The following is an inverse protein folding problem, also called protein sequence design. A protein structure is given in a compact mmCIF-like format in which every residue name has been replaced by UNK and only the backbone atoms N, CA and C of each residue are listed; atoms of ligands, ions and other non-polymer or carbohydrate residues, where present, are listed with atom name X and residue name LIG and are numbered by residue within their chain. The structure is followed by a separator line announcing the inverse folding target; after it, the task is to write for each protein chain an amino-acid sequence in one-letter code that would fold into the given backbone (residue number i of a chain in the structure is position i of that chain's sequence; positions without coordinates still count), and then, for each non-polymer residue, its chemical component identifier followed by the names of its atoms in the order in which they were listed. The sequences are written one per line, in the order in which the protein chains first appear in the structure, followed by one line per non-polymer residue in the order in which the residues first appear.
data_IF_042642294918
#
_entry.id   IF_042642294918
#
_cell.length_a   1.000
_cell.length_b   1.000
_cell.length_c   1.000
_cell.angle_alpha   90.00
_cell.angle_beta   90.00
_cell.angle_gamma   90.00
#
_symmetry.space_group_name_H-M   'P 1'
#
loop_
_entity.id
_entity.type
_entity.pdbx_description
1 polymer ?
#
# COMPACT_ATOMS: atom_id res chain seq x y z
N UNK A 1 0.73 21.19 16.12
CA UNK A 1 2.67 21.08 16.94
C UNK A 1 2.62 20.06 16.26
N UNK A 2 4.43 20.84 16.14
CA UNK A 2 5.01 19.53 15.40
C UNK A 2 4.93 18.31 16.02
N UNK A 3 4.97 17.25 15.23
CA UNK A 3 5.35 15.85 15.92
C UNK A 3 6.51 15.34 15.48
N UNK A 4 7.44 15.74 14.54
CA UNK A 4 8.79 15.39 14.02
C UNK A 4 9.54 16.49 14.39
N UNK A 5 10.37 16.21 14.63
CA UNK A 5 12.16 17.07 14.93
C UNK A 5 13.09 16.87 14.14
N UNK A 6 13.12 15.53 13.57
CA UNK A 6 14.17 14.94 12.64
C UNK A 6 13.99 15.32 11.32
N UNK A 7 13.26 16.10 10.86
CA UNK A 7 12.30 17.09 9.43
C UNK A 7 12.34 18.49 9.28
N UNK A 8 12.70 19.05 8.38
CA UNK A 8 12.51 20.17 8.29
C UNK A 8 10.54 20.57 8.30
N UNK A 9 10.17 21.57 9.14
CA UNK A 9 8.75 21.83 8.87
C UNK A 9 8.47 22.25 7.15
N UNK A 10 9.68 23.31 6.64
CA UNK A 10 9.49 23.89 5.72
C UNK A 10 9.29 22.89 4.23
N UNK A 11 9.10 21.47 4.89
CA UNK A 11 9.13 20.39 3.75
C UNK A 11 7.72 20.13 3.59
N UNK A 12 6.84 20.56 4.37
CA UNK A 12 5.55 20.05 4.85
C UNK A 12 4.83 21.49 4.43
N UNK A 13 3.30 20.95 3.72
CA UNK A 13 2.30 22.01 3.62
C UNK A 13 1.73 22.48 5.45
N UNK A 14 1.09 23.45 5.31
CA UNK A 14 1.00 23.86 6.44
C UNK A 14 -0.90 23.72 7.24
N UNK A 15 -1.24 23.46 5.88
CA UNK A 15 -2.52 23.02 5.70
C UNK A 15 -2.81 21.87 4.53
N UNK A 16 -4.00 20.63 4.71
CA UNK A 16 -4.02 20.39 3.56
C UNK A 16 -4.60 21.36 2.20
N UNK A 17 -3.70 21.13 1.19
CA UNK A 17 -4.50 22.10 -0.02
C UNK A 17 -5.26 22.01 -0.92
N UNK A 18 -6.06 22.33 -1.25
CA UNK A 18 -7.03 22.34 -2.50
C UNK A 18 -6.69 21.88 -3.34
N UNK A 19 -5.72 22.89 -3.88
CA UNK A 19 -5.07 23.44 -5.13
C UNK A 19 -3.25 22.66 -4.94
N UNK A 20 -3.27 21.56 -5.96
CA UNK A 20 -1.52 21.17 -5.99
C UNK A 20 -0.71 22.65 -5.82
N UNK A 21 0.22 22.27 -4.67
CA UNK A 21 1.26 23.00 -4.32
C UNK A 21 2.84 22.73 -4.39
N UNK A 22 3.02 21.42 -5.27
CA UNK A 22 4.12 21.13 -5.61
C UNK A 22 5.17 20.74 -4.40
N UNK A 23 4.50 20.28 -3.16
CA UNK A 23 5.69 19.53 -2.65
C UNK A 23 5.21 17.90 -2.63
N UNK A 24 6.02 17.24 -2.84
CA UNK A 24 6.20 15.55 -2.63
C UNK A 24 6.89 14.95 -1.60
N UNK A 25 6.38 14.41 -1.20
CA UNK A 25 7.19 13.33 -0.25
C UNK A 25 7.02 11.81 -0.76
N UNK A 26 8.69 11.29 -1.43
CA UNK A 26 8.33 10.01 -2.01
C UNK A 26 8.84 8.26 -0.38
N UNK A 27 8.45 7.56 -0.31
CA UNK A 27 8.42 6.59 0.32
C UNK A 27 9.06 5.40 -0.45
N UNK A 28 10.44 5.17 -0.55
CA UNK A 28 11.29 4.22 -1.00
C UNK A 28 11.18 2.66 -0.08
N UNK A 29 10.28 2.51 -0.72
CA UNK A 29 9.72 0.42 -0.12
C UNK A 29 10.02 -0.29 -0.78
N UNK A 30 11.22 -1.43 -0.24
CA UNK A 30 11.27 -2.91 -0.77
C UNK A 30 10.35 -3.36 0.06
N UNK A 31 9.16 -4.24 -0.81
CA UNK A 31 8.40 -5.47 -0.03
C UNK A 31 8.65 -6.41 -0.27
N UNK A 32 8.96 -7.57 0.64
CA UNK A 32 9.72 -8.86 0.72
C UNK A 32 8.62 -9.79 1.07
N UNK A 33 8.43 -10.54 0.26
CA UNK A 33 7.57 -11.62 0.47
C UNK A 33 7.80 -12.41 1.35
N UNK A 34 7.29 -12.98 2.62
CA UNK A 34 7.76 -13.89 3.70
C UNK A 34 6.70 -15.27 3.66
N UNK A 35 6.39 -15.17 2.65
CA UNK A 35 4.90 -16.07 2.56
C UNK A 35 4.70 -16.17 1.09
N UNK A 36 3.64 -17.12 0.36
CA UNK A 36 3.18 -17.37 -0.74
C UNK A 36 1.97 -16.26 -1.19
N UNK A 37 2.32 -15.29 -1.44
CA UNK A 37 1.15 -14.44 -1.72
C UNK A 37 0.61 -14.72 -3.17
N UNK A 38 -0.40 -14.10 -3.32
CA UNK A 38 -1.43 -14.89 -4.71
C UNK A 38 -1.91 -13.31 -5.03
N UNK A 39 -0.51 -12.97 -5.98
CA UNK A 39 -1.42 -11.24 -6.71
C UNK A 39 -1.80 -11.57 -8.24
N UNK A 40 -3.39 -12.05 -8.68
CA UNK A 40 -3.69 -12.57 -9.46
C UNK A 40 -4.23 -11.47 -10.03
N UNK A 41 -4.76 -11.30 -11.55
CA UNK A 41 -5.92 -11.15 -12.36
C UNK A 41 -6.36 -11.78 -13.32
N UNK A 42 -7.84 -12.28 -13.03
CA UNK A 42 -8.38 -13.30 -14.13
C UNK A 42 -8.08 -13.84 -13.99
N UNK A 43 -7.47 -14.93 -12.73
CA UNK A 43 -7.36 -16.02 -12.37
C UNK A 43 -5.47 -16.55 -12.87
N UNK A 44 -4.43 -15.55 -13.32
CA UNK A 44 -3.67 -15.27 -13.99
C UNK A 44 -2.98 -14.09 -12.96
N UNK A 45 -1.31 -15.06 -12.15
CA UNK A 45 -0.42 -14.28 -11.40
C UNK A 45 -0.39 -13.06 -12.75
N UNK A 46 -0.08 -11.83 -11.86
CA UNK A 46 0.27 -10.66 -13.08
C UNK A 46 1.60 -10.67 -13.31
N UNK A 47 1.84 -10.60 -14.39
CA UNK A 47 2.99 -10.20 -15.05
C UNK A 47 3.39 -9.42 -16.19
N UNK A 48 4.55 -8.77 -16.42
CA UNK A 48 4.62 -7.64 -17.39
C UNK A 48 5.88 -8.32 -18.49
N UNK A 49 6.44 -7.90 -19.56
CA UNK A 49 7.18 -8.25 -20.45
C UNK A 49 8.56 -6.73 -20.40
N UNK A 50 9.42 -7.03 -19.35
CA UNK A 50 10.41 -5.99 -19.82
C UNK A 50 11.35 -6.10 -20.01
N UNK A 51 12.44 -4.80 -20.21
CA UNK A 51 14.00 -5.07 -19.79
C UNK A 51 14.48 -5.66 -18.62
N UNK A 52 14.99 -6.58 -18.40
CA UNK A 52 16.05 -6.48 -17.32
C UNK A 52 16.35 -5.86 -16.25
N UNK A 53 17.23 -4.65 -16.95
CA UNK A 53 18.13 -3.53 -16.49
C UNK A 53 18.00 -2.37 -17.18
N UNK A 54 18.60 -1.08 -16.83
CA UNK A 54 18.44 -0.12 -17.62
C UNK A 54 19.49 0.01 -18.29
N UNK A 55 20.46 -0.79 -18.02
CA UNK A 55 21.80 -0.92 -18.95
C UNK A 55 21.31 -2.62 -19.72
N UNK A 56 21.16 -3.58 -18.91
CA UNK A 56 20.69 -4.66 -19.26
C UNK A 56 19.12 -4.65 -20.41
N UNK A 57 19.62 -5.02 -21.67
CA UNK A 57 18.24 -4.87 -22.71
C UNK A 57 18.05 -6.28 -22.84
N UNK A 58 17.93 -7.33 -22.36
CA UNK A 58 17.95 -8.70 -22.50
C UNK A 58 16.00 -8.59 -21.87
N UNK A 59 15.50 -9.24 -22.28
CA UNK A 59 13.32 -9.07 -22.54
C UNK A 59 13.43 -10.79 -21.04
N UNK A 60 12.90 -9.95 -19.92
CA UNK A 60 12.40 -11.05 -18.79
C UNK A 60 10.89 -10.63 -18.48
N UNK A 61 9.95 -11.23 -17.98
CA UNK A 61 8.65 -11.51 -17.95
C UNK A 61 8.87 -11.07 -15.95
N UNK A 62 8.81 -9.99 -15.78
CA UNK A 62 8.39 -9.69 -14.14
C UNK A 62 7.09 -10.21 -13.25
N UNK A 63 7.22 -10.29 -11.92
CA UNK A 63 6.01 -10.54 -11.14
C UNK A 63 5.32 -8.91 -11.32
N UNK A 64 3.97 -8.28 -11.42
CA UNK A 64 3.39 -7.17 -11.16
C UNK A 64 2.58 -6.79 -9.93
N UNK A 65 3.07 -6.34 -9.14
CA UNK A 65 1.93 -6.01 -8.31
C UNK A 65 1.52 -4.48 -8.38
N UNK A 66 0.00 -4.43 -8.82
CA UNK A 66 -0.22 -3.88 -9.27
C UNK A 66 -0.97 -2.51 -7.40
N UNK A 67 -1.24 -1.03 -8.64
CA UNK A 67 -1.55 -0.59 -7.38
C UNK A 67 -2.66 -0.98 -6.14
N UNK A 68 -3.84 -1.58 -6.38
CA UNK A 68 -4.91 -1.88 -5.89
C UNK A 68 -4.53 -2.59 -4.86
N UNK A 69 -3.24 -3.43 -4.99
CA UNK A 69 -3.01 -4.41 -4.46
C UNK A 69 -2.22 -4.54 -3.17
N UNK A 70 -1.36 -3.16 -3.37
CA UNK A 70 -0.15 -2.43 -2.40
C UNK A 70 -1.66 -1.51 -1.71
N UNK A 71 -2.14 -0.39 -1.76
CA UNK A 71 -2.90 0.70 -1.43
C UNK A 71 -4.20 0.02 -0.81
N UNK A 72 -4.40 -0.93 -0.94
CA UNK A 72 -5.58 -1.27 -0.23
C UNK A 72 -5.52 -2.02 1.18
N UNK A 73 -4.76 -2.76 1.55
CA UNK A 73 -4.53 -3.29 2.73
C UNK A 73 -4.06 -1.87 3.68
N UNK A 74 -3.51 -1.52 2.98
CA UNK A 74 -2.41 -0.25 3.81
C UNK A 74 -3.72 0.39 4.59
N UNK A 75 -4.50 0.92 3.20
CA UNK A 75 -5.95 1.75 3.91
C UNK A 75 -6.42 1.22 5.04
N UNK A 76 -6.87 -0.19 4.67
CA UNK A 76 -7.30 -0.62 5.71
C UNK A 76 -7.03 -0.91 7.34
N UNK A 77 -5.76 -1.01 7.02
CA UNK A 77 -5.12 -1.23 8.47
C UNK A 77 -5.05 0.90 9.17
N UNK A 78 -4.88 1.07 8.47
CA UNK A 78 -5.23 2.84 8.79
C UNK A 78 -6.68 3.00 9.53
N UNK A 79 -8.08 2.53 8.56
CA UNK A 79 -9.01 2.91 9.08
C UNK A 79 -9.43 1.75 10.06
N UNK A 80 -8.57 0.84 10.57
CA UNK A 80 -8.51 -0.16 11.42
C UNK A 80 -8.42 0.61 12.97
N UNK A 81 -7.06 1.73 12.47
CA UNK A 81 -6.61 2.19 13.73
C UNK A 81 -7.62 3.61 13.81
N UNK A 82 -7.98 4.40 12.86
CA UNK A 82 -9.32 5.21 13.61
C UNK A 82 -9.97 4.44 13.65
N UNK A 83 -10.58 3.42 13.83
CA UNK A 83 -11.96 2.63 14.59
C UNK A 83 -11.74 2.51 15.53
N UNK A 84 -10.13 1.63 16.23
CA UNK A 84 -9.56 1.35 16.91
C UNK A 84 -10.25 2.68 18.22
N UNK A 85 -9.20 3.98 17.73
CA UNK A 85 -9.57 4.86 18.21
C UNK A 85 -10.28 6.03 18.56
N UNK A 86 -11.80 5.56 17.64
CA UNK A 86 -12.84 6.33 17.78
C UNK A 86 -12.77 7.36 16.98
N UNK A 87 -11.94 7.46 16.18
CA UNK A 87 -11.62 8.44 15.12
C UNK A 87 -12.77 8.59 14.10
N UNK A 88 -13.34 7.29 13.96
CA UNK A 88 -14.04 6.89 12.74
C UNK A 88 -14.99 5.41 13.26
N UNK A 89 -16.14 5.32 12.92
CA UNK A 89 -17.11 3.71 13.26
C UNK A 89 -17.10 3.48 11.92
N UNK A 90 -17.31 2.14 12.08
CA UNK A 90 -17.43 1.29 10.89
C UNK A 90 -19.15 1.35 10.01
N UNK A 91 -20.10 2.07 10.55
CA UNK A 91 -21.51 2.50 9.44
C UNK A 91 -20.97 3.94 9.41
N UNK A 92 -20.31 4.96 9.53
CA UNK A 92 -19.99 6.28 9.25
C UNK A 92 -19.04 5.87 7.75
N UNK A 93 -18.73 4.88 7.38
CA UNK A 93 -17.09 4.43 6.84
C UNK A 93 -17.41 2.70 6.48
N UNK A 94 -17.44 2.29 5.60
CA UNK A 94 -17.22 1.46 4.67
C UNK A 94 -16.54 1.37 3.27
N UNK A 95 -15.40 0.58 3.57
CA UNK A 95 -14.64 0.59 2.27
C UNK A 95 -15.41 0.06 1.08
N UNK A 96 -15.49 0.77 -0.01
CA UNK A 96 -16.41 -0.02 -1.24
C UNK A 96 -17.64 0.21 -1.12
N UNK A 97 -18.25 0.59 0.30
CA UNK A 97 -20.02 1.08 -0.07
C UNK A 97 -20.34 2.02 0.65
N UNK A 98 -19.48 2.86 1.63
CA UNK A 98 -19.62 4.01 1.80
C UNK A 98 -18.55 5.14 2.82
N UNK A 99 -18.73 5.99 2.18
CA UNK A 99 -17.74 6.79 2.66
C UNK A 99 -18.15 8.24 3.18
N UNK A 100 -17.49 8.34 4.41
CA UNK A 100 -17.61 9.62 5.37
C UNK A 100 -17.07 11.00 5.07
N UNK A 101 -16.19 11.06 3.72
CA UNK A 101 -15.44 12.45 3.46
C UNK A 101 -14.99 12.84 3.86
N UNK A 102 -14.99 12.73 5.25
CA UNK A 102 -14.04 13.78 6.39
C UNK A 102 -12.84 13.38 6.88
N UNK A 103 -12.77 11.70 7.26
CA UNK A 103 -11.98 11.52 7.73
C UNK A 103 -10.62 11.74 6.94
N UNK A 104 -9.45 10.92 7.58
CA UNK A 104 -7.77 11.22 6.69
C UNK A 104 -7.74 9.88 5.97
N UNK A 105 -8.42 8.61 5.89
CA UNK A 105 -8.40 7.65 4.72
C UNK A 105 -8.94 8.55 3.44
N UNK A 106 -10.03 8.88 3.58
CA UNK A 106 -11.37 9.85 2.44
C UNK A 106 -10.25 10.56 1.60
N UNK A 107 -9.52 11.64 2.46
CA UNK A 107 -8.93 13.04 2.46
C UNK A 107 -7.72 12.66 1.58
N UNK A 108 -6.94 11.88 2.60
CA UNK A 108 -5.75 11.66 1.86
C UNK A 108 -5.71 10.62 0.77
N UNK A 109 -6.08 9.51 1.09
CA UNK A 109 -6.21 8.24 -0.08
C UNK A 109 -7.55 8.54 -1.15
N UNK A 110 -8.46 9.27 -1.25
CA UNK A 110 -9.44 9.58 -2.20
C UNK A 110 -10.64 8.52 -1.96
N UNK A 111 -11.83 9.61 -2.66
CA UNK A 111 -13.26 8.79 -2.52
C UNK A 111 -13.76 9.29 -3.68
N UNK A 112 -14.26 8.44 -4.54
CA UNK A 112 -15.47 8.65 -5.68
C UNK A 112 -17.11 8.18 -4.91
N UNK A 113 -17.96 9.17 -5.06
CA UNK A 113 -19.07 8.49 -4.91
C UNK A 113 -19.89 9.16 -5.64
N UNK A 114 -20.36 8.50 -6.75
CA UNK A 114 -21.36 8.95 -7.52
C UNK A 114 -21.28 10.71 -7.87
N UNK A 115 -22.43 10.90 -7.78
CA UNK A 115 -22.95 12.27 -8.44
C UNK A 115 -22.84 13.17 -6.61
N UNK A 116 -22.43 12.56 -5.72
CA UNK A 116 -22.21 13.41 -4.23
C UNK A 116 -20.74 13.71 -4.34
N UNK A 117 -19.79 13.50 -5.36
CA UNK A 117 -18.92 14.41 -5.48
C UNK A 117 -17.40 13.25 -5.09
N UNK A 118 -16.48 13.52 -5.83
CA UNK A 118 -14.90 13.03 -5.70
C UNK A 118 -13.78 13.65 -4.64
N UNK A 119 -13.15 12.98 -4.57
CA UNK A 119 -11.55 13.25 -4.23
C UNK A 119 -10.81 12.72 -4.82
N UNK A 120 -9.53 13.44 -5.15
CA UNK A 120 -8.57 12.55 -5.75
C UNK A 120 -7.55 12.23 -4.61
N UNK A 121 -7.29 11.01 -5.24
CA UNK A 121 -6.03 10.45 -3.76
C UNK A 121 -4.33 11.27 -3.52
N UNK A 122 -4.55 11.95 -3.33
CA UNK A 122 -3.02 12.85 -2.92
C UNK A 122 -1.47 11.49 -2.67
N UNK A 123 -2.25 10.04 -2.28
CA UNK A 123 -1.28 9.25 -2.61
C UNK A 123 -1.36 8.52 -3.80
N UNK A 124 0.17 8.41 -4.86
CA UNK A 124 -0.28 7.60 -5.70
C UNK A 124 1.21 6.78 -5.48
N UNK A 125 0.39 5.53 -6.21
CA UNK A 125 1.25 4.32 -5.47
C UNK A 125 1.20 3.48 -7.27
N UNK A 126 2.17 3.35 -7.87
CA UNK A 126 2.51 2.59 -8.97
C UNK A 126 2.97 1.20 -9.34
N UNK A 127 2.96 0.62 -9.60
CA UNK A 127 2.82 -0.98 -9.92
C UNK A 127 4.38 -1.26 -9.60
N UNK A 128 4.48 -1.83 -8.54
CA UNK A 128 5.85 -2.62 -8.38
C UNK A 128 6.45 -3.81 -9.15
N UNK A 129 7.56 -4.43 -9.43
CA UNK A 129 8.13 -5.06 -10.63
C UNK A 129 9.09 -5.86 -9.43
N UNK A 130 8.91 -6.92 -9.16
CA UNK A 130 9.66 -7.99 -8.82
C UNK A 130 11.45 -7.96 -9.90
N UNK A 131 12.27 -8.12 -8.42
CA UNK A 131 13.52 -7.82 -9.34
C UNK A 131 14.47 -8.99 -10.33
N UNK A 132 13.81 -10.35 -9.74
CA UNK A 132 13.68 -11.43 -10.13
C UNK A 132 12.99 -12.07 -11.38
N UNK A 133 13.10 -12.67 -12.40
CA UNK A 133 11.94 -13.20 -13.48
C UNK A 133 10.74 -13.88 -12.75
N UNK A 134 10.16 -14.06 -13.70
CA UNK A 134 8.57 -14.78 -13.46
C UNK A 134 9.20 -16.47 -12.79
N UNK A 135 10.00 -17.10 -13.75
CA UNK A 135 10.12 -18.61 -13.71
C UNK A 135 10.73 -18.76 -12.25
N UNK A 136 11.85 -18.11 -12.54
CA UNK A 136 12.22 -18.10 -10.36
C UNK A 136 11.62 -17.53 -9.51
N UNK A 137 10.46 -16.95 -9.64
CA UNK A 137 10.01 -16.32 -8.53
C UNK A 137 8.00 -16.94 -8.41
N UNK A 138 7.88 -17.95 -8.94
CA UNK A 138 6.34 -18.72 -9.01
C UNK A 138 6.77 -19.84 -8.36
N UNK A 139 5.64 -20.56 -7.99
CA UNK A 139 5.63 -21.80 -7.74
C UNK A 139 4.56 -22.46 -7.44
N UNK A 140 3.87 -23.56 -8.23
CA UNK A 140 2.22 -24.07 -8.74
C UNK A 140 2.17 -25.04 -7.56
N UNK A 141 0.99 -24.56 -6.92
CA UNK A 141 0.35 -24.93 -5.67
C UNK A 141 -0.61 -26.01 -6.23
N UNK A 142 -0.32 -27.17 -5.93
CA UNK A 142 -1.76 -28.36 -6.43
C UNK A 142 -2.63 -28.57 -5.08
N UNK A 143 -3.51 -27.75 -4.81
CA UNK A 143 -4.22 -27.61 -3.54
C UNK A 143 -5.09 -29.10 -3.96
N UNK A 144 -4.73 -30.02 -2.97
CA UNK A 144 -5.86 -31.07 -2.57
C UNK A 144 -6.24 -30.70 -1.47
N UNK A 145 -7.89 -31.17 -1.71
CA UNK A 145 -9.28 -31.36 -1.00
C UNK A 145 -9.33 -32.80 -0.32
N UNK A 146 -8.85 -33.50 0.65
CA UNK A 146 -9.15 -34.87 0.81
C UNK A 146 -10.54 -34.76 1.78
N UNK A 147 -11.35 -35.80 1.70
CA UNK A 147 -12.62 -36.12 2.27
C UNK A 147 -12.02 -36.26 3.98
N UNK A 148 -13.29 -36.37 4.88
CA UNK A 148 -13.40 -36.42 5.90
C UNK A 148 -12.30 -36.98 6.88
N UNK A 149 -11.96 -38.29 5.87
CA UNK A 149 -11.23 -39.76 6.19
C UNK A 149 -9.59 -39.42 6.58
N UNK A 150 -9.33 -38.47 5.35
CA UNK A 150 -7.73 -37.72 5.04
C UNK A 150 -7.51 -38.19 3.90
N UNK A 151 -8.41 -38.90 3.04
CA UNK A 151 -8.09 -39.36 1.63
C UNK A 151 -8.52 -38.78 0.51
N UNK A 152 -7.90 -38.88 -0.36
CA UNK A 152 -8.21 -38.20 -1.76
C UNK A 152 -9.12 -39.13 -2.64
N UNK A 153 -9.87 -40.09 -2.28
CA UNK A 153 -11.01 -40.88 -2.60
C UNK A 153 -11.97 -41.39 -1.84
N UNK A 154 -13.16 -40.99 -1.84
CA UNK A 154 -14.32 -41.25 -1.79
C UNK A 154 -14.45 -42.22 -1.23
N UNK A 155 -15.04 -42.84 0.02
CA UNK A 155 -15.50 -44.12 0.10
C UNK A 155 -17.15 -44.68 -0.07
N UNK A 156 -17.55 -43.43 -0.83
CA UNK A 156 -18.85 -43.58 -0.84
C UNK A 156 -19.91 -42.96 -0.19
N UNK A 157 -18.71 -41.63 0.69
CA UNK A 157 -19.58 -40.11 1.11
C UNK A 157 -20.55 -39.84 0.21
N UNK A 158 -22.04 -38.94 0.97
CA UNK A 158 -22.83 -38.86 0.29
C UNK A 158 -22.91 -37.86 -1.12
N UNK A 159 -23.09 -38.79 -2.52
CA UNK A 159 -22.83 -37.89 -3.84
C UNK A 159 -21.77 -38.04 -4.26
N UNK A 160 -20.54 -38.74 -4.07
CA UNK A 160 -19.78 -39.09 -4.77
C UNK A 160 -19.68 -40.84 -4.74
N UNK A 161 -19.36 -41.74 -6.04
CA UNK A 161 -18.72 -43.12 -5.95
C UNK A 161 -17.64 -43.65 -5.47
N UNK A 162 -17.76 -44.62 -4.68
CA UNK A 162 -16.46 -45.55 -3.95
C UNK A 162 -15.35 -45.33 -5.07
N UNK A 163 -13.96 -45.02 -4.49
CA UNK A 163 -13.11 -45.12 -5.24
C UNK A 163 -12.97 -43.74 -6.11
N UNK A 164 -13.90 -42.59 -6.01
CA UNK A 164 -13.71 -41.66 -6.95
C UNK A 164 -13.24 -40.71 -6.53
N UNK A 165 -11.84 -39.99 -6.98
CA UNK A 165 -11.08 -38.93 -6.43
C UNK A 165 -11.90 -37.40 -6.31
N UNK A 166 -11.24 -36.63 -5.57
CA UNK A 166 -12.27 -35.21 -5.48
C UNK A 166 -11.61 -34.56 -6.74
N UNK A 167 -12.45 -34.29 -7.52
CA UNK A 167 -12.19 -33.09 -8.57
C UNK A 167 -11.64 -31.65 -8.16
N UNK A 168 -11.79 -31.76 -7.02
CA UNK A 168 -11.01 -30.15 -6.06
C UNK A 168 -9.86 -30.07 -5.75
N UNK A 169 -9.06 -30.43 -6.96
CA UNK A 169 -7.61 -30.35 -7.45
C UNK A 169 -7.27 -28.72 -8.20
N UNK A 170 -7.54 -27.91 -7.21
CA UNK A 170 -7.29 -26.54 -7.89
C UNK A 170 -5.51 -26.31 -8.05
N UNK A 171 -4.92 -26.11 -9.01
CA UNK A 171 -3.76 -25.69 -9.33
C UNK A 171 -3.57 -24.02 -9.38
N UNK A 172 -2.76 -23.33 -8.43
CA UNK A 172 -2.92 -21.66 -8.53
C UNK A 172 -0.80 -21.54 -8.37
N UNK A 173 -0.90 -20.62 -8.42
CA UNK A 173 0.68 -20.32 -9.05
C UNK A 173 0.56 -19.15 -7.80
N UNK A 174 1.50 -19.26 -6.93
CA UNK A 174 1.73 -18.34 -5.87
C UNK A 174 3.34 -17.97 -6.16
N UNK A 175 2.79 -16.86 -5.70
CA UNK A 175 4.61 -15.94 -5.54
C UNK A 175 5.23 -17.08 -4.39
N UNK A 176 7.05 -17.06 -4.59
CA UNK A 176 7.85 -17.33 -3.64
C UNK A 176 7.93 -16.31 -2.55
N UNK A 177 8.31 -16.93 -1.14
CA UNK A 177 9.44 -16.49 -0.72
C UNK A 177 10.22 -15.80 -0.97
N UNK A 178 10.58 -14.30 -0.14
CA UNK A 178 11.67 -13.57 -0.79
C UNK A 178 11.91 -13.08 -1.75
N UNK A 179 10.69 -12.46 -2.45
CA UNK A 179 10.56 -12.14 -4.15
C UNK A 179 10.40 -10.52 -3.41
N UNK A 180 11.48 -9.72 -4.02
CA UNK A 180 11.18 -8.68 -3.40
C UNK A 180 10.86 -7.69 -4.83
N UNK A 181 10.13 -6.72 -4.32
CA UNK A 181 9.43 -5.63 -5.00
C UNK A 181 9.24 -4.01 -4.85
N UNK A 182 10.77 -3.42 -5.23
CA UNK A 182 10.57 -2.36 -5.21
C UNK A 182 9.85 -1.61 -6.09
N UNK A 183 9.46 -0.13 -4.72
CA UNK A 183 7.97 0.19 -4.99
C UNK A 183 8.36 1.84 -3.94
N UNK A 184 7.99 2.65 -4.78
CA UNK A 184 7.80 4.17 -4.16
C UNK A 184 6.11 4.55 -4.24
N UNK A 185 6.54 4.93 -3.17
CA UNK A 185 4.62 5.31 -2.73
C UNK A 185 4.84 6.97 -2.71
N UNK A 186 4.04 8.01 -3.14
CA UNK A 186 4.58 9.17 -3.50
C UNK A 186 3.35 9.99 -2.67
N UNK A 187 3.36 10.83 -1.76
CA UNK A 187 2.16 12.02 -1.47
C UNK A 187 2.37 13.27 -1.62
N UNK A 188 1.52 13.79 -2.51
CA UNK A 188 1.25 14.77 -2.98
C UNK A 188 1.20 15.81 -1.91
N UNK A 189 1.70 16.93 -1.84
CA UNK A 189 1.47 17.77 -0.74
C UNK A 189 0.88 17.72 0.42
N UNK A 190 1.96 17.00 1.19
CA UNK A 190 1.99 16.59 2.57
C UNK A 190 2.18 17.68 3.49
N UNK A 191 1.21 17.32 4.28
CA UNK A 191 0.87 18.23 6.08
C UNK A 191 2.28 17.27 6.87
N UNK A 192 2.19 17.56 7.87
CA UNK A 192 2.93 16.37 8.71
C UNK A 192 2.22 15.61 9.12
N UNK A 193 0.98 15.78 9.27
CA UNK A 193 0.11 14.48 10.10
C UNK A 193 -0.51 13.46 8.75
N UNK A 194 -0.29 14.00 7.47
CA UNK A 194 -0.57 13.18 6.42
C UNK A 194 0.54 12.49 6.12
N UNK A 195 1.49 12.88 6.06
CA UNK A 195 3.02 12.31 5.78
C UNK A 195 2.88 10.89 6.93
N UNK A 196 3.31 11.19 8.16
CA UNK A 196 2.97 10.39 9.42
C UNK A 196 1.74 9.51 9.08
N UNK A 197 1.01 9.58 8.79
CA UNK A 197 -0.42 8.73 8.35
C UNK A 197 -0.40 7.60 7.66
N UNK A 198 0.63 8.15 6.37
CA UNK A 198 0.78 7.32 5.21
C UNK A 198 2.14 6.44 5.38
N UNK A 199 2.93 7.16 6.18
CA UNK A 199 3.79 6.43 6.73
C UNK A 199 3.71 5.25 7.86
N UNK A 200 2.77 5.68 8.83
CA UNK A 200 2.35 4.28 9.55
C UNK A 200 1.49 3.47 9.34
N UNK A 201 0.45 3.79 7.75
CA UNK A 201 -0.11 2.83 7.63
C UNK A 201 0.90 1.66 6.64
N UNK A 202 1.91 1.86 6.21
CA UNK A 202 3.28 1.30 5.24
C UNK A 202 3.76 0.20 6.48
N UNK A 203 4.23 0.90 6.97
CA UNK A 203 4.80 0.18 8.60
C UNK A 203 3.75 -1.07 9.22
N UNK A 204 3.04 -0.59 9.11
CA UNK A 204 2.06 -1.45 9.99
C UNK A 204 1.24 -2.82 9.18
N UNK A 205 1.10 -2.18 8.01
CA UNK A 205 0.62 -3.56 6.60
C UNK A 205 1.66 -4.72 6.66
N UNK A 206 1.18 -5.95 7.20
CA UNK A 206 1.79 -6.95 7.20
C UNK A 206 1.12 -8.08 5.90
N UNK A 207 -0.26 -7.90 5.68
CA UNK A 207 -0.76 -8.88 4.73
C UNK A 207 -0.81 -8.27 3.46
N UNK A 208 -0.78 -8.98 2.15
CA UNK A 208 -1.12 -8.66 1.45
C UNK A 208 -1.68 -9.32 0.13
N UNK A 209 -3.08 -9.19 -0.35
CA UNK A 209 -3.32 -9.95 -1.06
C UNK A 209 -4.99 -10.49 -0.71
N UNK A 210 -6.00 -11.56 -1.18
CA UNK A 210 -7.28 -11.71 -0.96
C UNK A 210 -7.12 -13.08 -0.07
N UNK A 211 -5.83 -13.58 0.10
CA UNK A 211 -5.98 -14.86 1.25
C UNK A 211 -4.99 -14.97 2.05
N UNK A 212 -5.42 -13.50 3.28
CA UNK A 212 -4.49 -13.09 4.16
C UNK A 212 -4.75 -14.10 5.24
N UNK A 213 -5.68 -15.10 5.56
CA UNK A 213 -5.66 -15.92 6.19
C UNK A 213 -5.10 -16.96 6.46
N UNK A 214 -4.33 -17.38 5.42
CA UNK A 214 -3.50 -18.71 4.82
C UNK A 214 -2.12 -18.30 4.56
N UNK A 215 -1.99 -17.25 3.59
CA UNK A 215 -0.70 -16.97 2.90
C UNK A 215 -1.28 -15.26 3.18
N UNK A 216 0.40 -14.92 2.05
CA UNK A 216 0.50 -12.89 1.66
C UNK A 216 0.88 -12.03 3.01
N UNK A 217 1.55 -13.15 3.62
CA UNK A 217 2.34 -12.30 4.43
C UNK A 217 3.94 -11.65 3.43
N UNK A 218 3.69 -10.28 3.93
CA UNK A 218 5.01 -9.27 2.96
C UNK A 218 5.51 -8.01 4.04
N UNK A 219 6.66 -8.20 3.99
CA UNK A 219 7.19 -7.24 5.08
C UNK A 219 7.91 -5.98 3.82
N UNK A 220 7.23 -4.80 4.72
CA UNK A 220 7.64 -3.35 3.97
C UNK A 220 9.28 -3.06 4.37
N UNK A 221 10.35 -3.11 4.12
CA UNK A 221 11.34 -2.34 4.22
C UNK A 221 11.42 -1.34 3.69
N UNK A 222 11.51 -0.22 4.62
CA UNK A 222 11.45 1.45 4.34
C UNK A 222 13.04 1.48 3.94
N UNK A 223 13.64 2.05 3.08
CA UNK A 223 15.33 2.39 2.25
C UNK A 223 15.55 3.14 2.73
N UNK A 224 14.47 4.47 2.73
CA UNK A 224 14.48 5.93 2.51
C UNK A 224 13.44 6.26 2.37
N UNK A 225 13.23 8.34 2.53
CA UNK A 225 12.25 9.09 2.34
C UNK A 225 13.14 10.13 1.74
N UNK A 226 12.21 10.53 0.34
CA UNK A 226 13.04 11.74 -0.63
C UNK A 226 11.97 12.83 -0.57
N UNK A 227 12.01 13.66 -0.54
CA UNK A 227 11.67 15.04 -0.25
C UNK A 227 11.73 16.16 -1.78
N UNK A 228 10.81 16.31 -2.43
CA UNK A 228 11.07 16.87 -3.54
C UNK A 228 9.90 17.81 -4.11
N UNK A 229 10.04 19.05 -4.71
CA UNK A 229 9.31 19.50 -5.77
C UNK A 229 8.60 18.83 -7.04
N UNK A 230 9.47 17.55 -7.50
CA UNK A 230 8.27 17.03 -8.19
C UNK A 230 8.24 15.97 -8.40
N UNK A 231 7.82 14.72 -9.02
CA UNK A 231 8.07 13.71 -8.82
C UNK A 231 9.13 12.86 -9.40
N UNK A 232 9.86 11.43 -8.67
CA UNK A 232 11.09 11.17 -8.85
C UNK A 232 11.05 10.18 -9.98
N UNK A 233 11.77 9.24 -9.77
CA UNK A 233 11.82 8.02 -11.10
C UNK A 233 11.24 7.14 -10.60
N UNK A 234 10.74 6.25 -11.58
CA UNK A 234 9.30 5.32 -11.37
C UNK A 234 9.94 4.17 -10.64
N UNK A 235 9.12 3.05 -10.41
CA UNK A 235 8.89 1.57 -10.30
C UNK A 235 9.69 0.99 -10.87
N UNK A 236 9.80 0.88 -11.68
CA UNK A 236 10.21 0.34 -13.21
C UNK A 236 11.62 0.06 -13.46
N UNK A 237 12.22 1.73 -13.57
CA UNK A 237 13.61 2.54 -13.20
C UNK A 237 14.35 2.01 -12.24
N UNK A 238 13.61 2.41 -11.09
CA UNK A 238 14.66 1.49 -9.69
C UNK A 238 14.72 0.16 -9.96
N UNK A 239 13.72 -0.67 -9.95
CA UNK A 239 13.79 -1.99 -10.35
C UNK A 239 15.08 -2.16 -11.29
N UNK A 240 15.11 -1.78 -12.37
CA UNK A 240 15.75 -2.08 -13.36
C UNK A 240 17.25 -1.65 -13.11
N UNK A 241 17.40 -0.64 -12.29
CA UNK A 241 18.91 -0.19 -11.43
C UNK A 241 19.17 -0.83 -10.55
N UNK A 242 18.05 -1.35 -9.81
CA UNK A 242 18.90 -2.44 -8.98
C UNK A 242 19.25 -4.00 -9.78
N UNK A 243 18.14 -4.30 -10.81
CA UNK A 243 18.82 -5.43 -10.97
C UNK A 243 20.56 -5.25 -11.69
N UNK A 244 20.74 -3.96 -12.43
CA UNK A 244 22.14 -3.74 -12.94
C UNK A 244 23.29 -3.80 -11.75
N UNK A 245 22.63 -3.37 -10.85
CA UNK A 245 23.56 -3.34 -9.50
C UNK A 245 24.38 -4.52 -9.30
N UNK A 246 23.13 -5.29 -8.63
CA UNK A 246 23.14 -6.53 -8.58
C UNK A 246 24.23 -7.72 -9.34
N UNK A 247 23.89 -7.43 -10.66
CA UNK A 247 24.18 -8.39 -11.75
C UNK A 247 25.85 -7.68 -11.63
N UNK A 248 26.20 -6.73 -11.52
CA UNK A 248 27.62 -5.97 -11.53
C UNK A 248 28.32 -6.13 -10.27
N UNK A 249 27.60 -6.99 -9.31
CA UNK A 249 28.11 -7.17 -8.01
C UNK A 249 28.49 -8.82 -7.70
N UNK A 250 27.67 -9.29 -9.19
CA UNK A 250 27.80 -11.15 -8.93
C UNK A 250 26.87 -11.40 -7.93
N UNK A 251 25.54 -10.21 -7.16
CA UNK A 251 24.96 -11.00 -5.65
C UNK A 251 23.45 -11.41 -6.50
N UNK A 252 23.33 -11.40 -7.79
CA UNK A 252 22.05 -11.87 -8.40
C UNK A 252 22.91 -13.40 -8.79
N UNK A 253 22.44 -14.20 -7.72
CA UNK A 253 22.46 -15.50 -7.80
C UNK A 253 21.46 -16.61 -8.23
N UNK A 254 20.55 -16.26 -9.40
CA UNK A 254 20.28 -17.22 -10.32
C UNK A 254 20.65 -18.93 -10.19
N UNK A 255 19.59 -19.66 -9.50
CA UNK A 255 17.93 -19.62 -9.24
C UNK A 255 18.07 -19.83 -7.46
N UNK A 256 19.06 -19.18 -7.00
CA UNK A 256 18.94 -19.19 -5.43
C UNK A 256 18.12 -18.00 -4.79
N UNK A 257 17.32 -18.23 -3.77
CA UNK A 257 16.54 -16.64 -3.51
C UNK A 257 17.85 -15.50 -3.12
N UNK A 258 17.35 -14.26 -3.45
CA UNK A 258 18.07 -13.11 -2.99
C UNK A 258 18.26 -12.52 -1.84
N UNK A 259 20.12 -12.22 -1.34
CA UNK A 259 20.42 -11.84 -0.02
C UNK A 259 19.82 -10.47 -0.02
N UNK A 260 19.06 -10.65 1.51
CA UNK A 260 18.41 -9.19 1.66
C UNK A 260 19.15 -8.26 1.80
N UNK A 261 20.22 -8.09 2.27
CA UNK A 261 21.42 -7.06 2.48
C UNK A 261 21.83 -6.82 1.20
N UNK A 262 21.61 -7.63 0.01
CA UNK A 262 22.30 -7.28 -1.15
C UNK A 262 21.62 -6.68 -1.89
N UNK A 263 20.13 -6.92 -1.95
CA UNK A 263 19.42 -5.97 -2.31
C UNK A 263 18.76 -4.85 -1.44
N UNK A 264 19.22 -4.63 -0.41
CA UNK A 264 18.82 -3.06 0.40
C UNK A 264 19.73 -2.43 -0.19
N UNK A 265 21.48 -3.12 0.20
CA UNK A 265 22.31 -2.47 -0.28
C UNK A 265 22.33 -1.61 -2.18
N UNK A 266 22.21 -2.56 -2.63
CA UNK A 266 21.38 -2.46 -4.29
C UNK A 266 20.50 -1.41 -4.36
N UNK A 267 19.29 -1.08 -3.83
CA UNK A 267 18.17 -0.47 -3.40
C UNK A 267 19.26 1.01 -3.58
N UNK A 268 19.39 1.04 -2.28
CA UNK A 268 20.11 2.53 -1.88
C UNK A 268 20.92 3.13 -2.45
N UNK A 269 22.31 2.25 -3.58
CA UNK A 269 22.67 2.39 -3.92
C UNK A 269 22.13 2.76 -5.68
N UNK A 270 21.40 2.06 -5.94
CA UNK A 270 20.25 1.97 -7.50
C UNK A 270 19.82 3.96 -6.98
N UNK A 271 19.43 3.91 -5.88
CA UNK A 271 18.22 5.37 -6.14
C UNK A 271 19.16 6.45 -5.78
N UNK A 272 19.90 6.47 -5.04
CA UNK A 272 20.99 7.79 -5.22
C UNK A 272 21.75 8.03 -6.49
N UNK A 273 22.08 6.62 -7.02
CA UNK A 273 22.55 7.14 -8.57
C UNK A 273 21.38 7.80 -9.58
N UNK A 274 20.31 7.14 -9.21
CA UNK A 274 18.92 7.76 -10.23
C UNK A 274 18.91 9.15 -9.58
N UNK A 275 18.72 9.61 -8.39
CA UNK A 275 18.81 10.88 -8.30
C UNK A 275 19.50 12.01 -8.55
N UNK A 276 20.90 11.88 -8.50
CA UNK A 276 21.90 12.20 -9.03
C UNK A 276 21.57 13.13 -10.17
N UNK A 277 20.79 12.31 -11.13
CA UNK A 277 20.61 12.65 -12.61
C UNK A 277 19.52 12.76 -12.93
N UNK A 278 18.42 13.47 -11.28
CA UNK A 278 16.76 14.26 -11.48
C UNK A 278 17.19 15.64 -12.12
N UNK A 279 16.69 16.06 -11.91
CA UNK A 279 16.83 17.61 -12.38
C UNK A 279 15.47 18.55 -11.40
N UNK A 280 15.04 18.23 -10.10
CA UNK A 280 14.00 18.45 -9.65
C UNK A 280 15.07 19.49 -8.34
N UNK A 281 14.33 19.72 -7.55
CA UNK A 281 14.82 20.39 -6.31
C UNK A 281 14.47 19.05 -4.99
N UNK A 282 15.29 18.61 -4.55
CA UNK A 282 14.73 17.50 -3.40
C UNK A 282 16.31 16.99 -2.19
N UNK A 283 15.58 16.28 -1.45
CA UNK A 283 16.39 16.40 0.31
C UNK A 283 15.76 14.82 0.40
N UNK A 284 16.87 14.09 0.21
CA UNK A 284 17.25 12.68 0.18
C UNK A 284 17.43 12.42 1.52
N UNK A 285 16.65 11.40 2.73
CA UNK A 285 16.72 10.64 3.23
C UNK A 285 17.10 9.24 3.44
N UNK A 286 18.16 8.76 3.18
CA UNK A 286 18.62 7.71 2.64
C UNK A 286 19.46 7.41 3.46
N UNK A 287 20.00 5.49 3.48
CA UNK A 287 20.47 5.04 4.84
C UNK A 287 20.84 5.51 6.27
N UNK A 288 22.05 6.14 6.78
CA UNK A 288 22.06 6.67 7.50
C UNK A 288 21.33 7.41 8.43
N UNK A 289 20.92 8.29 7.25
CA UNK A 289 20.39 9.77 7.30
C UNK A 289 19.15 9.25 7.46
N UNK A 290 18.59 8.24 7.29
CA UNK A 290 17.09 7.96 7.39
C UNK A 290 16.82 7.47 8.75
N UNK A 291 17.87 6.74 9.49
CA UNK A 291 17.95 6.19 10.66
C UNK A 291 17.03 6.67 12.03
N UNK A 292 18.10 8.29 12.75
CA UNK A 292 16.66 9.25 12.58
C UNK A 292 15.56 9.26 12.87
N UNK A 293 15.10 9.79 11.78
CA UNK A 293 13.37 10.12 11.10
C UNK A 293 13.04 8.73 11.32
N UNK A 294 12.96 7.41 11.22
CA UNK A 294 12.19 5.96 11.51
C UNK A 294 12.52 5.57 12.72
N UNK A 295 13.51 5.96 13.66
CA UNK A 295 13.51 5.90 14.99
C UNK A 295 12.56 6.50 15.64
N UNK A 296 12.57 8.26 15.19
CA UNK A 296 11.39 9.02 15.82
C UNK A 296 10.23 8.57 14.96
N UNK A 297 9.36 8.29 13.91
CA UNK A 297 8.36 7.57 13.87
C UNK A 297 7.92 6.25 14.35
N UNK A 298 8.85 5.48 14.70
CA UNK A 298 9.01 4.18 15.81
C UNK A 298 8.45 4.60 17.02
N UNK A 299 9.10 5.15 17.54
CA UNK A 299 9.11 6.27 19.16
C UNK A 299 7.81 6.33 18.88
N UNK A 300 7.39 7.38 17.83
CA UNK A 300 6.23 7.95 18.11
C UNK A 300 4.58 6.85 18.07
N UNK A 301 5.05 6.48 17.14
CA UNK A 301 3.65 4.89 16.97
C UNK A 301 3.78 4.01 17.66
N UNK A 302 5.11 3.55 18.55
CA UNK A 302 4.54 2.63 19.08
C UNK A 302 4.47 3.03 20.43
N UNK A 303 4.00 4.21 20.87
CA UNK A 303 3.58 4.73 22.14
C UNK A 303 1.73 5.48 21.60
N UNK A 304 0.62 4.40 22.69
CA UNK A 304 0.00 4.49 22.09
C UNK A 304 -0.98 6.23 22.57
N UNK A 305 -0.02 7.13 23.12
CA UNK A 305 -0.80 8.31 23.21
C UNK A 305 0.16 9.34 21.89
N UNK A 306 1.33 8.86 21.52
CA UNK A 306 1.92 9.43 20.28
C UNK A 306 1.21 9.20 19.10
N UNK A 307 0.45 7.40 18.96
CA UNK A 307 -0.23 7.18 18.15
C UNK A 307 -1.57 7.79 18.00
N UNK A 308 -2.11 8.32 19.12
CA UNK A 308 -3.45 9.05 19.52
C UNK A 308 -3.25 10.58 18.71
N UNK A 309 -2.02 11.25 19.38
CA UNK A 309 -1.42 12.50 19.14
C UNK A 309 -1.71 12.84 17.22
N UNK A 310 -1.19 11.64 16.59
CA UNK A 310 -0.76 11.28 15.25
C UNK A 310 -2.23 11.65 14.55
N UNK A 311 -3.19 10.70 14.69
CA UNK A 311 -4.69 10.56 14.65
C UNK A 311 -5.34 11.36 14.84
N UNK A 312 -5.33 12.15 15.91
CA UNK A 312 -6.18 13.35 15.87
C UNK A 312 -5.92 14.57 15.64
N UNK A 313 -4.46 14.89 14.85
CA UNK A 313 -3.92 15.79 14.08
C UNK A 313 -4.42 15.72 12.94
N UNK A 314 -4.28 14.30 12.64
CA UNK A 314 -4.88 13.99 10.78
C UNK A 314 -6.13 14.36 10.50
N UNK A 315 -7.23 13.77 11.78
CA UNK A 315 -8.44 13.94 11.88
C UNK A 315 -8.85 15.03 12.00
N UNK A 316 -8.55 15.58 12.07
CA UNK A 316 -8.75 17.63 12.15
C UNK A 316 -8.30 18.32 11.62
N UNK A 317 -6.88 17.93 10.79
CA UNK A 317 -6.84 18.66 9.54
C UNK A 317 -7.77 17.91 8.69
N UNK A 318 -7.90 16.82 7.91
CA UNK A 318 -8.96 16.32 7.60
C UNK A 318 -10.46 16.75 7.21
N UNK A 319 -10.94 17.09 8.41
CA UNK A 319 -11.98 17.49 9.09
C UNK A 319 -12.38 19.04 8.79
N UNK A 320 -11.48 19.84 8.65
CA UNK A 320 -10.69 21.07 8.38
C UNK A 320 -10.92 21.50 7.05
N UNK A 321 -10.49 20.52 6.19
CA UNK A 321 -10.41 20.07 4.59
C UNK A 321 -11.27 20.10 4.12
N UNK A 322 -12.25 19.27 5.13
CA UNK A 322 -13.36 18.64 4.56
C UNK A 322 -14.83 20.07 4.31
N UNK A 323 -14.62 20.33 5.48
CA UNK A 323 -15.81 21.63 5.39
C UNK A 323 -15.50 22.53 4.77
N UNK A 324 -14.23 22.96 4.33
CA UNK A 324 -13.98 24.06 3.72
C UNK A 324 -14.25 23.48 1.96
N UNK A 325 -13.86 22.24 1.50
CA UNK A 325 -14.19 21.79 0.26
C UNK A 325 -14.79 20.90 -0.35
N UNK A 326 -15.41 20.07 0.58
CA UNK A 326 -16.10 19.12 0.56
C UNK A 326 -17.76 19.46 0.84
N UNK A 327 -18.74 19.60 -0.18
CA UNK A 327 -20.07 20.12 -0.24
C UNK A 327 -20.79 18.61 0.09
N UNK A 328 -20.89 17.90 1.29
CA UNK A 328 -21.74 16.60 1.41
C UNK A 328 -22.51 16.80 3.22
N UNK A 329 -21.85 17.05 3.57
CA UNK A 329 -22.57 17.08 5.14
C UNK A 329 -23.55 18.79 5.37
N UNK A 330 -23.49 19.66 4.72
CA UNK A 330 -24.55 20.83 5.04
C UNK A 330 -25.61 20.88 4.42
N UNK A 331 -26.06 20.27 3.57
CA UNK A 331 -27.27 20.20 3.13
C UNK A 331 -28.29 19.30 3.28
N UNK A 332 -28.19 17.57 3.35
CA UNK A 332 -28.92 16.56 4.20
C UNK A 332 -29.70 17.07 5.20
N UNK A 333 -28.48 17.50 6.20
CA UNK A 333 -29.18 17.73 7.51
C UNK A 333 -29.90 18.74 7.75
N UNK A 334 -30.46 19.55 7.05
CA UNK A 334 -31.64 20.43 6.95
C UNK A 334 -32.68 20.07 6.64
N UNK A 335 -32.55 19.11 6.17
CA UNK A 335 -33.78 18.27 5.55
C UNK A 335 -34.35 17.47 6.40
N UNK A 336 -33.87 17.14 7.25
CA UNK A 336 -34.47 16.60 8.48
C UNK A 336 -35.12 16.99 9.61
N UNK A 337 -35.66 17.96 9.69
CA UNK A 337 -37.22 18.56 10.57
C UNK A 337 -38.45 17.41 10.32
N UNK A 338 -38.91 17.12 11.23
CA UNK A 338 -40.26 16.42 11.66
C UNK A 338 -41.46 16.90 11.24
N UNK A 339 -41.72 16.71 10.60
CA UNK A 339 -43.56 17.30 10.23
C UNK A 339 -44.61 16.46 10.94
N UNK A 340 -44.52 17.92 12.38
CA UNK A 340 -45.85 17.11 13.03
C UNK A 340 -46.73 17.68 12.30
N UNK A 341 -47.70 17.21 12.69
CA UNK A 341 -49.21 17.40 12.18
C UNK A 341 -50.49 16.49 11.82
N UNK A 342 -51.14 15.88 12.71
CA UNK A 342 -52.59 16.33 13.33
C UNK A 342 -53.74 16.60 12.03
N UNK A 343 -54.16 15.60 12.68
CA UNK A 343 -55.88 15.48 12.27
C UNK A 343 -56.46 15.31 10.53
N UNK A 344 -57.46 14.87 10.80
CA UNK A 344 -58.66 14.22 10.99
C UNK A 344 -59.78 13.64 10.22
N UNK A 345 -60.36 12.40 9.84
CA UNK A 345 -61.72 12.20 9.99
C UNK A 345 -62.10 12.37 8.63
N UNK A 346 -63.07 11.38 8.29
CA UNK A 346 -64.34 10.88 6.99
C UNK A 346 -63.78 10.05 5.90
N UNK A 347 -64.61 9.43 4.94
CA UNK A 347 -65.75 8.66 5.37
C UNK A 347 -64.83 7.18 5.90
#
# INVERSE_FOLDING_TARGET
MALLKTVDAKLFQSEIPYKPMGKYAHFLTVRITESYPLFQTDSELNKARVRAGVKDKNTISRLSMFKRKQSTPERLVGRELLRKYEFMTAEECEYNVSFAMDNPDCIIYGFAIGDSGSEKSKVVVDTAFSITAFDESHETFTLNAPFENGTMASKGESGSKAGEVTSRINQQDHIRPQVFFPSIVTLKDPTEASFLYVFNNILRTRHYGAQTTRTGRVRNELVGVIFADGEITSNLRWTQAIYDQMKANNTLKSPDPLDEDDVITSAKSAIENLMNDEFIVHTDLIGDAFIPLVNEVKNLTNNEAGIKSLLQQANDEAKAYAKKHIKGKSEEAKTAKPKAGKNAKAE
#
